data_IF_790974736485
#
_entry.id   IF_790974736485
#
_cell.length_a   1.000
_cell.length_b   1.000
_cell.length_c   1.000
_cell.angle_alpha   90.00
_cell.angle_beta   90.00
_cell.angle_gamma   90.00
#
_symmetry.space_group_name_H-M   'P 1'
#
loop_
_entity.id
_entity.type
_entity.pdbx_description
1 polymer ?
#
# COMPACT_ATOMS: atom_id res chain seq x y z
N UNK A 1 -16.38 -11.85 -2.21
CA UNK A 1 -14.89 -12.32 -2.77
C UNK A 1 -14.83 -13.90 -1.92
N UNK A 2 -14.16 -12.97 -0.36
CA UNK A 2 -14.44 -13.90 0.89
C UNK A 2 -15.69 -14.83 1.11
N UNK A 3 -16.59 -13.88 1.06
CA UNK A 3 -18.09 -14.27 1.51
C UNK A 3 -18.39 -15.81 0.43
N UNK A 4 -18.00 -15.69 -0.57
CA UNK A 4 -17.81 -16.93 -1.72
C UNK A 4 -17.12 -17.51 -1.84
N UNK A 5 -15.92 -17.64 -0.95
CA UNK A 5 -14.71 -18.39 -0.90
C UNK A 5 -15.15 -19.53 0.02
N UNK A 6 -15.63 -18.87 1.20
CA UNK A 6 -15.94 -19.51 2.53
C UNK A 6 -17.18 -20.42 2.53
N UNK A 7 -18.37 -19.72 1.33
CA UNK A 7 -19.09 -20.79 0.99
C UNK A 7 -18.82 -22.19 1.15
N UNK A 8 -19.65 -22.89 -0.60
CA UNK A 8 -19.22 -24.01 -1.05
C UNK A 8 -17.21 -24.15 -1.43
N UNK A 9 -16.62 -23.55 -1.45
CA UNK A 9 -15.08 -23.90 -2.39
C UNK A 9 -14.22 -24.15 -0.85
N UNK A 10 -14.54 -22.94 0.69
CA UNK A 10 -13.71 -23.86 1.73
C UNK A 10 -14.36 -25.27 1.96
N UNK A 11 -15.86 -25.51 1.98
CA UNK A 11 -16.41 -26.15 2.21
C UNK A 11 -15.61 -28.06 1.61
N UNK A 12 -14.95 -27.64 0.18
CA UNK A 12 -15.07 -28.87 -0.62
C UNK A 12 -13.01 -29.08 -0.31
N UNK A 13 -12.61 -28.43 0.45
CA UNK A 13 -11.34 -28.40 0.59
C UNK A 13 -11.11 -29.13 1.71
N UNK A 14 -10.34 -30.37 1.72
CA UNK A 14 -10.33 -31.45 2.22
C UNK A 14 -8.89 -31.45 3.32
N UNK A 15 -7.76 -31.06 2.66
CA UNK A 15 -6.63 -30.74 3.55
C UNK A 15 -6.38 -29.67 4.19
N UNK A 16 -5.43 -29.59 5.04
CA UNK A 16 -4.94 -28.42 5.41
C UNK A 16 -4.22 -27.24 4.45
N UNK A 17 -4.40 -26.01 4.20
CA UNK A 17 -3.91 -24.98 3.01
C UNK A 17 -3.39 -23.60 3.77
N UNK A 18 -2.68 -23.26 3.24
CA UNK A 18 -2.40 -21.43 2.88
C UNK A 18 -3.20 -20.80 1.96
N UNK A 19 -3.72 -19.84 2.78
CA UNK A 19 -4.97 -19.24 2.55
C UNK A 19 -4.24 -17.70 2.22
N UNK A 20 -4.00 -17.53 0.82
CA UNK A 20 -3.48 -15.90 0.02
C UNK A 20 -4.77 -15.00 -0.11
N UNK A 21 -4.67 -13.94 0.03
CA UNK A 21 -5.58 -12.42 -0.17
C UNK A 21 -4.86 -11.09 -0.36
N UNK A 22 -4.98 -10.69 -1.62
CA UNK A 22 -4.44 -10.22 -2.55
C UNK A 22 -5.15 -9.17 -3.45
N UNK A 23 -5.15 -8.38 -3.70
CA UNK A 23 -5.14 -7.10 -4.83
C UNK A 23 -6.64 -7.13 -4.68
N UNK A 24 -7.37 -6.75 -3.58
CA UNK A 24 -8.22 -5.59 -2.99
C UNK A 24 -8.01 -4.81 -1.61
N UNK A 25 -8.79 -3.45 -1.83
CA UNK A 25 -8.53 -2.79 -0.84
C UNK A 25 -8.89 -3.21 0.58
N UNK A 26 -10.16 -3.86 0.27
CA UNK A 26 -10.90 -4.46 1.40
C UNK A 26 -9.62 -5.36 2.69
N UNK A 27 -9.67 -5.39 3.96
CA UNK A 27 -8.57 -6.09 5.06
C UNK A 27 -9.55 -7.49 4.87
N UNK A 28 -8.43 -8.01 5.64
CA UNK A 28 -8.66 -9.57 5.85
C UNK A 28 -8.30 -9.62 6.96
N UNK A 29 -9.01 -10.89 7.97
CA UNK A 29 -9.83 -11.62 7.59
C UNK A 29 -11.33 -10.70 8.39
N UNK A 30 -10.86 -9.24 8.73
CA UNK A 30 -11.88 -8.78 8.88
C UNK A 30 -13.13 -9.19 9.71
N UNK A 31 -14.33 -9.86 8.98
CA UNK A 31 -15.78 -10.33 9.70
C UNK A 31 -15.58 -11.74 9.59
N UNK A 32 -14.46 -12.34 9.74
CA UNK A 32 -13.96 -13.66 8.99
C UNK A 32 -12.70 -14.24 10.42
N UNK A 33 -12.70 -13.44 10.97
CA UNK A 33 -11.94 -13.63 12.37
C UNK A 33 -11.91 -15.23 12.66
N UNK A 34 -13.22 -15.84 12.65
CA UNK A 34 -13.48 -16.92 13.91
C UNK A 34 -12.92 -17.86 12.73
N UNK A 35 -12.16 -17.91 11.44
CA UNK A 35 -11.74 -18.57 10.50
C UNK A 35 -10.70 -18.82 10.58
N UNK A 36 -9.71 -17.89 11.06
CA UNK A 36 -8.76 -18.23 11.65
C UNK A 36 -7.84 -19.19 12.62
N UNK A 37 -9.28 -19.78 13.56
CA UNK A 37 -9.32 -20.82 14.11
C UNK A 37 -9.37 -22.08 13.47
N UNK A 38 -9.94 -22.32 12.37
CA UNK A 38 -10.26 -23.54 11.42
C UNK A 38 -8.62 -24.26 11.44
N UNK A 39 -8.95 -25.21 11.28
CA UNK A 39 -7.35 -26.43 11.50
C UNK A 39 -7.02 -26.57 10.06
N UNK A 40 -7.99 -26.26 8.80
CA UNK A 40 -7.48 -25.90 8.33
C UNK A 40 -6.86 -25.07 7.00
N UNK A 41 -7.06 -23.70 8.02
CA UNK A 41 -6.24 -22.78 7.27
C UNK A 41 -4.73 -22.34 8.17
N UNK A 42 -3.92 -23.34 7.92
CA UNK A 42 -2.43 -23.51 8.64
C UNK A 42 -1.72 -21.68 8.46
N UNK A 43 -1.89 -20.92 8.12
CA UNK A 43 -2.07 -19.86 7.42
C UNK A 43 -2.25 -18.89 6.69
N UNK A 44 -2.78 -17.16 6.93
CA UNK A 44 -3.43 -16.68 6.43
C UNK A 44 -2.57 -15.29 5.58
N UNK A 45 -2.06 -15.42 4.32
CA UNK A 45 -1.23 -13.95 4.26
C UNK A 45 -2.39 -12.81 3.58
N UNK A 46 -2.22 -11.74 4.07
CA UNK A 46 -3.18 -10.82 3.72
C UNK A 46 -2.81 -9.66 3.25
N UNK A 47 -2.76 -8.97 2.07
CA UNK A 47 -2.20 -7.28 1.92
C UNK A 47 -2.86 -6.13 2.88
N UNK A 48 -4.06 -6.23 3.25
CA UNK A 48 -4.50 -5.67 3.83
C UNK A 48 -5.07 -6.22 5.46
N UNK A 49 -4.01 -6.42 6.22
CA UNK A 49 -4.67 -7.24 7.48
C UNK A 49 -5.11 -6.43 8.34
N UNK A 50 -6.75 -7.02 9.27
CA UNK A 50 -7.26 -5.94 10.12
C UNK A 50 -7.26 -6.46 11.35
N UNK A 51 -6.07 -7.32 12.12
CA UNK A 51 -5.45 -7.83 13.25
C UNK A 51 -4.13 -8.04 13.44
N UNK A 52 -3.62 -7.11 14.28
CA UNK A 52 -2.19 -7.04 14.87
C UNK A 52 -1.91 -8.44 15.60
N UNK A 53 -0.90 -8.73 15.35
CA UNK A 53 -0.11 -9.76 16.33
C UNK A 53 -1.22 -10.79 16.18
N UNK A 54 -1.46 -11.89 15.24
CA UNK A 54 -1.84 -13.09 15.17
C UNK A 54 -1.48 -14.24 14.53
N UNK A 55 -0.66 -15.59 15.22
CA UNK A 55 -0.32 -16.37 14.82
C UNK A 55 -0.41 -17.09 13.57
N UNK A 56 -1.48 -16.87 13.12
CA UNK A 56 -2.07 -17.77 11.49
C UNK A 56 -2.11 -16.39 10.51
N UNK A 57 -1.59 -15.20 11.05
CA UNK A 57 -2.00 -13.81 9.82
C UNK A 57 -0.72 -13.51 9.60
N UNK A 58 -0.86 -12.90 8.79
CA UNK A 58 0.41 -12.43 7.81
C UNK A 58 0.25 -11.23 6.59
N UNK A 59 1.04 -10.43 7.63
CA UNK A 59 0.89 -9.27 6.08
C UNK A 59 1.77 -9.58 5.05
N UNK A 60 1.02 -9.31 3.76
CA UNK A 60 2.25 -9.52 2.51
C UNK A 60 2.23 -7.89 1.91
N UNK A 61 2.82 -7.53 0.82
CA UNK A 61 2.80 -6.09 0.33
C UNK A 61 1.51 -6.54 -1.01
N UNK A 62 0.55 -5.27 -0.62
CA UNK A 62 -0.08 -5.13 -1.90
C UNK A 62 0.94 -4.72 -3.42
N UNK A 63 1.98 -4.30 -3.05
CA UNK A 63 2.73 -4.31 -4.44
C UNK A 63 2.30 -2.93 -5.28
N UNK A 64 2.71 -3.41 -6.71
CA UNK A 64 2.86 -1.98 -7.61
C UNK A 64 0.92 -2.69 -7.66
N UNK A 65 0.50 -1.64 -8.43
CA UNK A 65 -0.85 -1.81 -9.40
C UNK A 65 -1.09 -2.47 -10.57
N UNK A 66 -2.04 -3.59 -10.70
CA UNK A 66 -2.11 -3.94 -12.00
C UNK A 66 -2.21 -3.27 -13.37
N UNK A 67 -1.58 -3.47 -13.83
CA UNK A 67 -1.20 -3.33 -15.44
C UNK A 67 -2.26 -2.67 -16.46
N UNK A 68 -3.18 -2.97 -15.91
CA UNK A 68 -4.59 -2.71 -16.78
C UNK A 68 -5.45 -1.31 -16.22
N UNK A 69 -4.36 -0.87 -15.15
CA UNK A 69 -4.50 0.60 -14.58
C UNK A 69 -2.86 1.47 -15.32
N UNK A 70 -3.33 2.93 -15.40
CA UNK A 70 -2.63 3.67 -15.98
C UNK A 70 -1.48 4.17 -15.23
N UNK A 71 -1.40 3.72 -13.38
CA UNK A 71 -0.13 3.72 -12.33
C UNK A 71 0.26 2.39 -12.53
N UNK A 72 -0.22 1.43 -13.10
CA UNK A 72 0.44 -0.18 -12.93
C UNK A 72 1.33 -0.64 -14.48
N UNK A 73 1.34 0.69 -15.31
CA UNK A 73 2.18 0.67 -16.48
C UNK A 73 3.79 0.35 -15.94
N UNK A 74 4.17 -0.52 -16.05
CA UNK A 74 5.61 -1.54 -16.04
C UNK A 74 6.96 -0.53 -16.54
N UNK A 75 6.25 -0.22 -17.76
CA UNK A 75 7.74 0.23 -18.97
C UNK A 75 7.75 1.76 -18.74
N UNK A 76 6.53 2.68 -18.13
CA UNK A 76 6.74 4.04 -17.54
C UNK A 76 7.43 3.94 -16.14
N UNK A 77 7.12 2.49 -14.98
CA UNK A 77 8.01 2.85 -14.31
C UNK A 77 9.44 2.37 -14.53
N UNK A 78 9.74 1.55 -15.23
CA UNK A 78 11.27 0.95 -15.43
C UNK A 78 12.18 2.42 -16.50
N UNK A 79 11.36 2.87 -16.95
CA UNK A 79 12.34 4.01 -17.79
C UNK A 79 12.02 5.34 -16.63
N UNK A 80 11.37 5.62 -15.60
CA UNK A 80 11.79 6.52 -14.44
C UNK A 80 12.64 5.96 -13.76
N UNK A 81 12.76 4.44 -13.13
CA UNK A 81 14.00 4.18 -12.57
C UNK A 81 15.16 4.13 -12.95
N UNK A 82 15.09 4.32 -14.60
CA UNK A 82 16.84 4.29 -15.38
C UNK A 82 16.47 6.10 -15.17
N UNK A 83 15.81 6.76 -15.14
CA UNK A 83 16.09 8.16 -15.53
C UNK A 83 15.42 8.87 -14.91
N UNK A 84 14.99 9.11 -13.63
CA UNK A 84 14.29 10.57 -12.74
C UNK A 84 14.93 9.74 -11.54
N UNK A 85 15.09 8.62 -10.94
CA UNK A 85 15.68 7.75 -9.51
C UNK A 85 16.80 8.39 -9.17
N UNK A 86 17.01 9.70 -8.54
CA UNK A 86 18.00 10.52 -8.71
C UNK A 86 18.82 10.07 -6.57
N UNK A 87 20.03 10.02 -7.03
CA UNK A 87 20.65 10.03 -5.49
C UNK A 87 20.39 10.97 -4.56
N UNK A 88 20.71 10.21 -2.70
CA UNK A 88 19.78 11.11 -1.86
C UNK A 88 20.57 12.69 -2.09
N UNK A 89 21.87 12.66 -2.42
CA UNK A 89 22.12 14.05 -1.90
C UNK A 89 21.48 14.72 -3.45
N UNK A 90 21.29 14.16 -4.44
CA UNK A 90 20.80 15.24 -5.59
C UNK A 90 19.01 15.50 -5.07
N UNK A 91 18.64 15.01 -4.48
CA UNK A 91 17.09 15.16 -4.12
C UNK A 91 17.04 16.54 -3.63
N UNK A 92 16.00 17.21 -4.42
CA UNK A 92 15.46 19.06 -4.02
C UNK A 92 14.18 18.79 -2.96
N UNK A 93 13.59 18.00 -3.41
CA UNK A 93 12.13 17.99 -2.21
C UNK A 93 12.48 17.24 -1.07
N UNK A 94 11.89 17.69 0.07
CA UNK A 94 12.08 17.24 1.73
C UNK A 94 11.52 15.81 1.58
N UNK A 95 9.69 16.62 1.10
CA UNK A 95 8.84 16.01 1.71
C UNK A 95 7.56 15.72 0.31
N UNK A 96 7.45 14.75 -0.08
CA UNK A 96 5.88 14.44 -1.36
C UNK A 96 4.90 13.86 -0.89
N UNK A 97 3.79 14.82 -1.13
CA UNK A 97 2.85 14.56 -1.15
C UNK A 97 1.35 14.23 -2.34
N UNK A 98 1.23 13.55 -2.35
CA UNK A 98 0.61 12.82 -3.47
C UNK A 98 -0.62 12.33 -3.04
N UNK A 99 -1.59 12.24 -2.90
CA UNK A 99 -3.09 11.62 -2.12
C UNK A 99 -4.20 12.94 -1.96
N UNK A 100 -5.45 11.73 -2.60
CA UNK A 100 -6.81 12.16 -2.54
C UNK A 100 -7.26 12.22 -1.04
N UNK A 101 -8.00 13.69 -0.52
CA UNK A 101 -8.49 13.39 1.03
C UNK A 101 -9.27 12.31 1.01
N UNK A 102 -10.63 12.25 -0.35
CA UNK A 102 -11.65 11.91 -0.10
C UNK A 102 -11.63 9.94 0.02
N UNK A 103 -10.52 9.79 -0.34
CA UNK A 103 -10.51 8.23 0.05
C UNK A 103 -10.51 7.49 1.62
N UNK A 104 -9.41 8.67 2.18
CA UNK A 104 -9.73 8.83 4.00
C UNK A 104 -9.86 9.85 4.45
N UNK A 105 -10.49 10.21 4.48
CA UNK A 105 -10.68 11.29 4.89
C UNK A 105 -10.61 11.70 6.31
N UNK A 106 -10.61 10.62 7.23
CA UNK A 106 -10.43 10.76 8.79
C UNK A 106 -9.02 10.41 8.71
N UNK A 107 -8.07 9.59 8.29
CA UNK A 107 -6.58 9.55 8.14
C UNK A 107 -5.91 10.51 7.32
N UNK A 108 -6.58 10.99 5.68
CA UNK A 108 -5.72 12.25 5.03
C UNK A 108 -5.70 13.31 5.80
N UNK A 109 -6.53 13.70 6.00
CA UNK A 109 -7.10 15.16 6.57
C UNK A 109 -6.06 15.16 7.62
N UNK A 110 -6.22 14.61 8.71
CA UNK A 110 -5.04 14.48 9.72
C UNK A 110 -3.50 14.74 9.29
N UNK A 111 -3.00 13.64 8.40
CA UNK A 111 -2.18 13.54 7.59
C UNK A 111 -1.23 15.09 7.32
N UNK A 112 -2.72 15.64 5.43
CA UNK A 112 -2.49 16.78 5.60
C UNK A 112 -2.42 18.01 6.40
N UNK A 113 -2.98 18.25 7.80
CA UNK A 113 -2.63 19.18 8.05
C UNK A 113 -1.00 19.17 9.06
N UNK A 114 -0.78 17.99 8.79
CA UNK A 114 0.94 17.73 9.91
C UNK A 114 1.83 18.47 8.66
N UNK A 115 1.52 17.90 7.62
CA UNK A 115 2.55 18.63 6.63
C UNK A 115 2.36 19.56 5.54
N UNK A 116 1.45 20.28 5.87
CA UNK A 116 1.15 21.61 5.43
C UNK A 116 1.88 22.54 6.06
N UNK A 117 2.60 22.26 7.62
CA UNK A 117 3.24 23.10 8.16
C UNK A 117 4.88 22.65 7.94
N UNK A 118 5.17 21.98 6.98
CA UNK A 118 6.71 21.44 6.64
C UNK A 118 7.11 22.42 5.35
N UNK A 119 8.50 23.08 5.78
CA UNK A 119 9.10 23.76 4.73
C UNK A 119 9.41 22.84 3.64
N UNK A 120 9.54 23.07 2.05
CA UNK A 120 10.02 22.49 1.04
C UNK A 120 9.34 21.04 1.56
N UNK A 121 7.81 21.00 1.28
CA UNK A 121 6.88 19.89 1.52
C UNK A 121 6.47 20.52 -0.03
N UNK A 122 6.48 19.68 -1.00
CA UNK A 122 5.63 19.13 -2.50
C UNK A 122 4.42 18.83 -2.19
N UNK A 123 3.63 19.64 -2.00
CA UNK A 123 2.08 19.39 -2.10
C UNK A 123 1.60 19.71 -3.40
N UNK A 124 0.87 18.17 -3.78
CA UNK A 124 0.13 17.97 -5.31
C UNK A 124 -1.16 17.98 -5.08
N UNK A 125 -2.01 19.09 -5.57
CA UNK A 125 -3.36 19.88 -5.43
C UNK A 125 -4.19 18.95 -7.02
N UNK A 126 -3.79 19.19 -7.57
CA UNK A 126 -4.34 18.97 -9.06
C UNK A 126 -3.68 17.47 -9.06
N UNK A 127 -4.48 16.07 -10.25
CA UNK A 127 -4.20 15.07 -11.18
C UNK A 127 -3.03 15.17 -11.54
N UNK A 128 -1.79 14.67 -11.68
CA UNK A 128 -0.43 14.57 -12.20
C UNK A 128 -0.57 13.28 -13.24
N UNK A 129 0.45 13.09 -14.60
CA UNK A 129 -0.17 12.02 -14.96
C UNK A 129 0.78 10.75 -14.10
N UNK A 130 1.31 9.49 -14.50
CA UNK A 130 2.01 8.84 -13.43
C UNK A 130 3.51 8.42 -14.02
N UNK A 131 3.98 9.14 -14.92
CA UNK A 131 5.19 9.85 -15.73
C UNK A 131 5.82 11.10 -14.64
N UNK A 132 4.35 12.09 -14.46
CA UNK A 132 5.13 13.35 -13.60
C UNK A 132 5.01 12.87 -12.54
N UNK A 133 3.91 11.95 -11.76
CA UNK A 133 4.52 11.40 -10.85
C UNK A 133 5.47 10.70 -10.20
N UNK A 134 5.75 9.74 -10.94
CA UNK A 134 7.44 8.96 -10.92
C UNK A 134 8.31 9.71 -10.58
N UNK A 135 8.36 11.04 -11.34
CA UNK A 135 9.64 12.05 -11.82
C UNK A 135 9.75 12.45 -10.53
N UNK A 136 8.40 13.24 -9.68
CA UNK A 136 8.54 13.75 -8.59
C UNK A 136 8.58 13.33 -7.22
N UNK A 137 8.90 12.29 -7.48
CA UNK A 137 8.75 10.63 -6.29
C UNK A 137 10.54 10.52 -6.60
N UNK A 138 10.61 10.35 -7.65
CA UNK A 138 12.49 10.41 -7.75
C UNK A 138 13.28 11.51 -6.93
N UNK A 139 12.91 12.54 -7.46
CA UNK A 139 13.40 13.78 -6.73
C UNK A 139 12.96 14.33 -5.31
N UNK A 140 12.41 13.41 -4.62
CA UNK A 140 11.89 13.47 -3.04
C UNK A 140 12.90 12.40 -2.20
N UNK A 141 13.00 13.01 -1.18
CA UNK A 141 13.76 12.23 0.38
C UNK A 141 13.01 11.49 1.02
N UNK A 142 11.39 12.28 0.90
CA UNK A 142 10.33 11.00 1.75
C UNK A 142 9.30 11.81 1.27
N UNK A 143 8.58 10.35 1.02
CA UNK A 143 6.98 10.53 0.16
C UNK A 143 5.59 9.82 1.55
N UNK A 144 5.03 10.76 1.43
CA UNK A 144 3.76 10.62 2.94
C UNK A 144 2.93 9.60 2.46
N UNK A 145 2.28 8.41 2.79
CA UNK A 145 1.66 7.26 2.46
C UNK A 145 0.78 7.25 3.37
N UNK A 146 -0.07 7.97 3.84
CA UNK A 146 -0.96 7.51 4.65
C UNK A 146 -2.17 6.26 4.21
N UNK A 147 -2.90 5.82 4.76
CA UNK A 147 -3.74 4.67 4.51
C UNK A 147 -4.75 5.21 3.59
N UNK A 148 -5.20 4.55 2.40
CA UNK A 148 -6.04 5.03 1.55
C UNK A 148 -7.48 4.41 1.98
N UNK A 149 -8.27 3.60 0.59
CA UNK A 149 -9.55 3.06 0.69
C UNK A 149 -8.98 1.32 1.82
N UNK A 150 -7.67 1.06 1.35
CA UNK A 150 -7.22 -0.26 2.09
C UNK A 150 -5.78 0.30 3.37
N UNK A 151 -5.50 -0.08 4.17
CA UNK A 151 -4.80 -0.13 5.22
C UNK A 151 -3.10 -0.08 4.03
N UNK A 152 -2.91 -0.91 2.97
CA UNK A 152 -1.58 -0.88 2.42
C UNK A 152 -1.71 0.32 0.87
N UNK A 153 -1.29 1.12 0.81
CA UNK A 153 -0.57 2.06 -0.83
C UNK A 153 0.30 1.42 -1.93
N UNK A 154 -0.27 1.15 -2.93
CA UNK A 154 0.99 1.45 -4.06
C UNK A 154 1.83 2.16 -3.82
N UNK A 155 1.55 3.70 -3.50
CA UNK A 155 2.34 4.85 -3.06
C UNK A 155 3.50 4.22 -2.43
N UNK A 156 3.51 3.02 -1.18
CA UNK A 156 4.90 3.43 -0.73
C UNK A 156 5.50 2.11 -1.27
N UNK A 157 4.76 1.49 -2.26
CA UNK A 157 6.02 0.20 -2.42
C UNK A 157 6.53 1.37 -4.17
N UNK A 158 5.95 2.18 -4.56
CA UNK A 158 6.39 3.11 -5.62
C UNK A 158 7.21 4.11 -5.00
N UNK A 159 7.32 4.40 -4.05
CA UNK A 159 8.39 5.15 -3.14
C UNK A 159 9.48 4.33 -3.06
N UNK A 160 9.51 3.39 -2.15
CA UNK A 160 10.83 2.44 -2.19
C UNK A 160 11.56 1.93 -3.20
N UNK A 161 10.69 2.00 -4.88
CA UNK A 161 11.59 1.64 -5.81
C UNK A 161 12.34 2.91 -6.61
N UNK A 162 11.68 4.34 -6.52
CA UNK A 162 12.17 5.12 -6.92
C UNK A 162 12.87 5.47 -6.17
N UNK A 163 12.93 4.79 -4.93
CA UNK A 163 14.41 5.28 -3.56
C UNK A 163 14.15 6.58 -2.84
N UNK A 164 12.95 6.71 -2.40
CA UNK A 164 12.14 7.62 -1.65
C UNK A 164 11.82 6.65 -0.43
N UNK A 165 11.66 7.86 1.24
CA UNK A 165 11.68 6.93 2.02
C UNK A 165 10.36 7.14 2.32
N UNK A 166 9.03 6.20 2.78
CA UNK A 166 7.89 6.67 2.65
C UNK A 166 7.76 6.79 4.32
N UNK A 167 6.85 7.54 4.57
CA UNK A 167 6.26 7.97 5.66
C UNK A 167 4.80 7.35 5.95
N UNK A 168 4.88 6.33 6.47
CA UNK A 168 3.53 5.26 6.45
C UNK A 168 3.05 5.45 8.71
N UNK A 169 1.85 5.21 8.42
CA UNK A 169 1.10 4.75 9.89
C UNK A 169 1.57 3.94 10.12
N UNK A 170 1.48 3.73 11.71
CA UNK A 170 2.04 2.40 12.16
C UNK A 170 0.94 1.83 12.34
N UNK A 171 0.63 0.21 11.59
CA UNK A 171 -0.52 -0.67 11.38
C UNK A 171 -0.08 -1.61 12.09
N UNK A 172 -1.36 -3.00 11.39
CA UNK A 172 -0.61 -4.07 11.38
C UNK A 172 0.07 -4.70 10.21
N UNK A 173 0.42 -3.60 9.71
CA UNK A 173 1.75 -3.82 8.15
C UNK A 173 3.14 -3.53 8.83
N UNK A 174 3.61 -3.23 10.01
CA UNK A 174 4.42 -2.92 10.85
C UNK A 174 5.45 -4.10 10.12
N UNK A 175 5.33 -5.34 10.92
CA UNK A 175 6.59 -6.45 10.12
C UNK A 175 6.51 -6.36 8.89
N UNK A 176 6.07 -5.42 8.06
CA UNK A 176 7.03 -5.73 6.53
C UNK A 176 7.84 -4.74 6.07
N UNK A 177 8.20 -3.92 7.48
CA UNK A 177 9.10 -2.90 7.15
C UNK A 177 10.29 -2.93 7.73
#
# INVERSE_FOLDING_TARGET
MLSKFFASPFKSIQEPFVLVTHNSDKSAPSKYRKNLLHPKILIWYASNPSIKCHQKLSPIPIGLANAHWTHGDLAKLTYALRNHRKSWSQRTSLLYVNFAIRTNKAQRKKAFLQVSKIENAQIVEERVTFETYLQQIGNAKFVLSPPGTGLDCHRTWEALLMGAVPIVLTSELDPLF
#
